data_IF_660570432265
#
_entry.id   IF_660570432265
#
_cell.length_a   1.000
_cell.length_b   1.000
_cell.length_c   1.000
_cell.angle_alpha   90.00
_cell.angle_beta   90.00
_cell.angle_gamma   90.00
#
_symmetry.space_group_name_H-M   'P 1'
#
loop_
_entity.id
_entity.type
_entity.pdbx_description
1 polymer ?
#
# COMPACT_ATOMS: atom_id res chain seq x y z
N UNK A 1 -15.00 2.82 43.04
CA UNK A 1 -14.11 1.64 41.86
C UNK A 1 -14.95 2.02 40.24
N UNK A 2 -14.98 2.62 39.66
CA UNK A 2 -15.32 3.08 38.22
C UNK A 2 -14.30 2.31 36.81
N UNK A 3 -14.87 1.72 36.16
CA UNK A 3 -14.05 1.03 35.66
C UNK A 3 -14.11 1.84 34.14
N UNK A 4 -13.09 2.23 33.56
CA UNK A 4 -13.33 3.37 32.46
C UNK A 4 -13.12 2.21 31.34
N UNK A 5 -13.97 1.55 30.53
CA UNK A 5 -14.18 0.84 29.42
C UNK A 5 -13.85 2.08 28.36
N UNK A 6 -12.00 1.77 28.50
CA UNK A 6 -11.75 2.51 27.43
C UNK A 6 -12.08 2.08 25.82
N UNK A 7 -12.92 3.03 25.09
CA UNK A 7 -12.85 2.62 23.60
C UNK A 7 -11.88 2.70 22.81
N UNK A 8 -11.42 1.62 22.45
CA UNK A 8 -9.74 1.39 21.86
C UNK A 8 -10.70 0.95 20.16
N UNK A 9 -10.09 2.05 19.34
CA UNK A 9 -9.95 2.12 18.21
C UNK A 9 -8.72 2.07 17.09
N UNK A 10 -8.76 1.22 16.50
CA UNK A 10 -7.72 1.38 15.31
C UNK A 10 -7.86 2.39 14.10
N UNK A 11 -7.05 3.53 13.35
CA UNK A 11 -6.86 4.17 12.39
C UNK A 11 -5.86 4.03 11.73
N UNK A 12 -5.91 4.25 10.65
CA UNK A 12 -5.13 4.84 9.41
C UNK A 12 -4.53 6.07 9.45
N UNK A 13 -3.33 6.43 9.43
CA UNK A 13 -2.64 7.94 9.22
C UNK A 13 -1.46 7.56 8.34
N UNK A 14 -1.34 8.56 7.90
CA UNK A 14 -0.05 8.87 6.95
C UNK A 14 1.00 10.11 8.08
N UNK A 15 2.21 9.78 8.36
CA UNK A 15 3.06 10.58 9.16
C UNK A 15 3.90 11.23 8.12
N UNK A 16 3.74 12.42 7.78
CA UNK A 16 4.04 13.39 6.91
C UNK A 16 5.09 14.73 7.79
N UNK A 17 5.99 14.94 7.27
CA UNK A 17 7.05 16.20 8.20
C UNK A 17 6.57 16.44 9.59
N UNK A 18 6.56 15.21 10.43
CA UNK A 18 6.46 15.62 11.93
C UNK A 18 4.68 15.18 12.33
N UNK A 19 3.86 15.56 11.36
CA UNK A 19 2.41 15.42 11.66
C UNK A 19 2.01 14.17 11.01
N UNK A 20 0.86 13.78 11.96
CA UNK A 20 0.03 12.42 11.87
C UNK A 20 -1.48 12.97 11.12
N UNK A 21 -1.39 12.56 9.99
CA UNK A 21 -2.64 12.85 9.71
C UNK A 21 -3.61 11.67 9.16
N UNK A 22 -4.47 11.58 9.72
CA UNK A 22 -6.08 10.55 10.29
C UNK A 22 -6.66 10.45 8.22
N UNK A 23 -6.13 9.56 7.92
CA UNK A 23 -7.09 9.43 6.63
C UNK A 23 -8.64 9.33 6.82
N UNK A 24 -9.39 9.12 7.88
CA UNK A 24 -10.46 9.15 8.11
C UNK A 24 -11.20 10.17 9.31
N UNK A 25 -12.16 10.29 9.51
CA UNK A 25 -12.35 11.36 11.00
C UNK A 25 -12.40 9.99 11.97
N UNK A 26 -11.91 10.61 13.16
CA UNK A 26 -12.10 9.81 14.54
C UNK A 26 -13.33 9.95 15.03
N UNK A 27 -14.46 9.23 14.94
CA UNK A 27 -15.73 9.14 15.12
C UNK A 27 -15.71 8.40 16.67
N UNK A 28 -16.70 9.11 17.71
CA UNK A 28 -17.36 8.06 19.30
C UNK A 28 -16.56 8.49 19.84
N UNK A 29 -15.46 9.64 19.72
CA UNK A 29 -15.01 10.25 21.51
C UNK A 29 -15.83 11.71 21.41
N UNK A 30 -15.90 12.00 22.88
CA UNK A 30 -16.28 13.51 23.41
C UNK A 30 -14.97 14.39 23.04
N UNK A 31 -15.73 15.40 22.04
CA UNK A 31 -14.66 16.73 21.71
C UNK A 31 -14.34 17.08 22.95
N UNK A 32 -12.46 17.85 22.43
CA UNK A 32 -11.89 18.25 23.72
C UNK A 32 -11.59 17.14 24.91
N UNK A 33 -11.25 15.93 24.68
CA UNK A 33 -11.15 15.04 25.31
C UNK A 33 -9.69 14.52 25.30
N UNK A 34 -8.74 13.76 26.15
CA UNK A 34 -7.29 13.82 26.01
C UNK A 34 -7.50 12.31 25.84
N UNK A 35 -6.76 11.95 24.79
CA UNK A 35 -6.09 10.77 24.11
C UNK A 35 -5.47 10.32 24.25
N UNK A 36 -4.89 8.68 24.67
CA UNK A 36 -3.62 8.58 24.42
C UNK A 36 -3.60 7.84 23.05
N UNK A 37 -2.46 7.86 22.13
CA UNK A 37 -2.04 7.70 20.51
C UNK A 37 -1.05 6.35 21.06
N UNK A 38 -1.29 5.26 19.88
CA UNK A 38 -0.45 4.09 19.72
C UNK A 38 0.32 4.28 18.55
N UNK A 39 1.50 4.37 18.00
CA UNK A 39 1.68 4.63 16.75
C UNK A 39 2.57 3.08 16.33
N UNK A 40 2.01 2.34 15.52
CA UNK A 40 2.65 1.41 15.08
C UNK A 40 2.90 1.50 13.42
N UNK A 41 4.14 1.33 13.22
CA UNK A 41 5.05 1.89 11.14
C UNK A 41 4.28 -0.26 10.64
N UNK A 42 3.70 0.10 10.02
CA UNK A 42 3.65 -0.64 8.73
C UNK A 42 4.41 -0.54 8.08
N UNK A 43 5.65 -1.56 7.92
CA UNK A 43 6.59 -0.99 6.57
C UNK A 43 5.60 -1.14 5.63
N UNK A 44 6.21 -0.11 4.19
CA UNK A 44 5.06 -0.84 3.06
C UNK A 44 5.31 -2.18 2.94
N UNK A 45 4.27 -3.04 2.71
CA UNK A 45 4.60 -4.08 1.63
C UNK A 45 5.70 -3.46 0.48
N UNK A 46 6.79 -3.66 0.23
CA UNK A 46 7.13 -3.71 -0.94
C UNK A 46 6.95 -5.03 -1.40
N UNK A 47 6.07 -4.92 -2.37
CA UNK A 47 5.57 -5.92 -3.60
C UNK A 47 6.93 -5.38 -4.15
N UNK A 48 8.14 -6.29 -4.01
CA UNK A 48 9.20 -6.18 -4.12
C UNK A 48 8.62 -6.73 -5.90
N UNK A 49 9.51 -5.08 -6.84
CA UNK A 49 8.79 -5.56 -8.12
C UNK A 49 9.61 -7.11 -9.10
N UNK A 50 10.60 -7.96 -7.68
CA UNK A 50 10.98 -8.88 -8.03
C UNK A 50 10.17 -10.09 -8.27
N UNK A 51 8.38 -9.94 -7.91
CA UNK A 51 7.26 -10.76 -8.42
C UNK A 51 7.08 -10.12 -9.62
N UNK A 52 7.16 -9.01 -10.09
CA UNK A 52 6.75 -8.57 -11.48
C UNK A 52 8.19 -9.08 -12.18
N UNK A 53 9.33 -9.71 -12.15
CA UNK A 53 10.45 -9.55 -12.98
C UNK A 53 9.93 -10.88 -13.36
N UNK A 54 9.18 -11.14 -14.67
CA UNK A 54 8.83 -12.22 -15.49
C UNK A 54 10.17 -12.66 -16.54
N UNK A 55 11.15 -13.55 -16.26
CA UNK A 55 11.60 -13.73 -17.32
C UNK A 55 11.04 -14.29 -18.33
N UNK A 56 11.12 -13.56 -20.21
CA UNK A 56 10.12 -14.39 -20.80
C UNK A 56 11.28 -15.77 -21.31
N UNK A 57 10.54 -16.38 -20.70
CA UNK A 57 11.46 -17.62 -21.62
C UNK A 57 11.96 -17.24 -23.36
N UNK A 58 12.94 -17.81 -24.17
CA UNK A 58 13.58 -17.63 -25.22
C UNK A 58 12.45 -17.79 -25.75
N UNK A 59 11.50 -19.18 -25.77
CA UNK A 59 10.74 -19.42 -27.08
C UNK A 59 9.57 -18.70 -26.98
N UNK A 60 9.41 -17.53 -26.56
CA UNK A 60 7.86 -16.60 -26.24
C UNK A 60 9.29 -15.23 -27.07
N UNK A 61 10.04 -15.41 -26.48
CA UNK A 61 10.86 -14.01 -27.07
C UNK A 61 11.26 -14.25 -28.59
N UNK A 62 11.23 -15.60 -29.13
CA UNK A 62 11.73 -15.91 -30.30
C UNK A 62 10.47 -16.08 -31.46
N UNK A 63 9.34 -16.16 -30.84
CA UNK A 63 7.89 -16.02 -31.39
C UNK A 63 7.36 -14.42 -31.64
N UNK A 64 7.88 -13.76 -30.29
CA UNK A 64 7.16 -12.21 -30.25
C UNK A 64 8.24 -12.01 -32.32
N UNK A 65 9.91 -12.11 -32.03
CA UNK A 65 10.16 -11.47 -32.94
C UNK A 65 10.12 -12.42 -34.31
N UNK A 66 9.75 -12.91 -34.70
CA UNK A 66 9.10 -13.64 -35.88
C UNK A 66 7.88 -13.32 -36.34
N UNK A 67 7.08 -12.86 -35.10
CA UNK A 67 5.63 -12.35 -35.71
C UNK A 67 5.68 -10.87 -36.16
N UNK A 68 7.09 -9.84 -35.44
CA UNK A 68 7.31 -8.64 -35.86
C UNK A 68 7.93 -8.36 -37.36
N UNK A 69 8.93 -9.58 -36.98
CA UNK A 69 9.74 -9.96 -38.79
C UNK A 69 8.64 -9.92 -39.66
N UNK A 70 7.75 -10.72 -39.37
CA UNK A 70 6.64 -11.40 -40.64
C UNK A 70 5.88 -10.03 -41.07
N UNK A 71 5.35 -9.11 -40.03
CA UNK A 71 5.04 -7.58 -40.35
C UNK A 71 5.36 -6.81 -41.12
N UNK A 72 6.47 -6.46 -40.31
CA UNK A 72 7.09 -6.01 -41.13
C UNK A 72 7.76 -6.01 -42.20
N UNK A 73 8.22 -7.09 -42.69
CA UNK A 73 8.76 -7.42 -44.27
C UNK A 73 7.18 -7.19 -45.39
N UNK A 74 6.10 -6.71 -45.02
CA UNK A 74 4.85 -6.74 -45.51
C UNK A 74 4.59 -5.32 -46.55
N UNK A 75 5.86 -4.66 -46.23
CA UNK A 75 5.76 -3.08 -46.44
C UNK A 75 6.47 -2.77 -47.81
#
# INVERSE_FOLDING_TARGET
>A
MGSQNGHFRAVEAIYKRGILRLLEPLEGFPERCKVKVTVEVTEPQTRPLSDCVGILPAEDAEEMRRIIEEEFERV
#
